data_IF_094863716230
#
_entry.id   IF_094863716230
#
_cell.length_a   1.000
_cell.length_b   1.000
_cell.length_c   1.000
_cell.angle_alpha   90.00
_cell.angle_beta   90.00
_cell.angle_gamma   90.00
#
_symmetry.space_group_name_H-M   'P 1'
#
loop_
_entity.id
_entity.type
_entity.pdbx_description
1 polymer ?
#
# COMPACT_ATOMS: atom_id res chain seq x y z
N UNK A 1 -41.34 -13.89 -13.64
CA UNK A 1 -40.67 -15.37 -13.65
C UNK A 1 -39.36 -15.14 -12.81
N UNK A 2 -39.40 -15.66 -11.59
CA UNK A 2 -38.12 -15.63 -10.81
C UNK A 2 -36.42 -15.51 -11.32
N UNK A 3 -35.82 -14.69 -10.83
CA UNK A 3 -34.43 -14.71 -11.56
C UNK A 3 -33.52 -15.80 -11.40
N UNK A 4 -33.36 -16.06 -12.59
CA UNK A 4 -32.50 -17.08 -12.98
C UNK A 4 -31.09 -16.66 -12.49
N UNK A 5 -30.12 -17.48 -12.54
CA UNK A 5 -28.46 -16.94 -12.44
C UNK A 5 -28.16 -16.41 -13.65
N UNK A 6 -27.76 -15.96 -13.81
CA UNK A 6 -26.64 -15.41 -15.21
C UNK A 6 -26.50 -16.54 -16.27
N UNK A 7 -25.58 -17.67 -15.76
CA UNK A 7 -24.78 -18.45 -16.34
C UNK A 7 -25.77 -20.07 -16.31
N UNK A 8 -26.36 -20.12 -15.44
CA UNK A 8 -27.10 -21.33 -15.28
C UNK A 8 -28.63 -21.73 -14.96
N UNK A 9 -29.38 -22.35 -15.51
CA UNK A 9 -31.08 -22.18 -14.59
C UNK A 9 -31.58 -22.62 -13.35
N UNK A 10 -30.51 -22.54 -12.47
CA UNK A 10 -30.53 -22.20 -10.80
C UNK A 10 -30.88 -21.38 -10.41
N UNK A 11 -31.31 -21.10 -9.37
CA UNK A 11 -31.93 -19.61 -8.50
C UNK A 11 -30.72 -19.15 -8.18
N UNK A 12 -30.29 -17.81 -8.26
CA UNK A 12 -29.05 -17.09 -7.65
C UNK A 12 -29.17 -16.82 -6.41
N UNK A 13 -28.02 -16.46 -6.20
CA UNK A 13 -27.81 -16.24 -4.24
C UNK A 13 -27.14 -15.05 -4.14
N UNK A 14 -26.12 -15.11 -5.11
CA UNK A 14 -24.84 -13.95 -4.66
C UNK A 14 -25.09 -12.96 -5.87
N UNK A 15 -25.17 -11.79 -5.66
CA UNK A 15 -25.29 -10.08 -6.52
C UNK A 15 -23.71 -10.23 -6.39
N UNK A 16 -23.09 -10.69 -7.77
CA UNK A 16 -22.13 -10.14 -7.97
C UNK A 16 -21.34 -8.50 -7.60
N UNK A 17 -20.45 -7.69 -6.72
CA UNK A 17 -20.40 -6.43 -6.57
C UNK A 17 -19.36 -5.90 -7.58
N UNK A 18 -18.78 -6.63 -8.71
CA UNK A 18 -18.05 -5.63 -9.89
C UNK A 18 -18.76 -5.77 -11.24
N UNK A 19 -20.14 -6.16 -11.36
CA UNK A 19 -21.09 -5.99 -12.18
C UNK A 19 -22.34 -6.39 -12.10
N UNK A 20 -22.82 -6.50 -10.93
CA UNK A 20 -24.05 -7.05 -10.37
C UNK A 20 -24.88 -8.13 -10.61
N UNK A 21 -23.99 -9.19 -11.37
CA UNK A 21 -24.34 -9.95 -11.93
C UNK A 21 -25.11 -11.68 -11.33
N UNK A 22 -25.73 -11.87 -11.47
CA UNK A 22 -26.55 -12.97 -10.25
C UNK A 22 -26.39 -14.05 -10.39
N UNK A 23 -25.51 -14.61 -9.63
CA UNK A 23 -24.96 -16.02 -9.92
C UNK A 23 -25.28 -16.81 -8.74
N UNK A 24 -25.48 -18.01 -8.81
CA UNK A 24 -25.79 -19.47 -7.76
C UNK A 24 -24.04 -19.51 -7.49
N UNK A 25 -23.88 -20.11 -5.83
CA UNK A 25 -22.83 -20.29 -5.54
C UNK A 25 -21.84 -20.98 -6.47
N UNK A 26 -22.34 -22.02 -6.87
CA UNK A 26 -20.78 -23.16 -8.04
C UNK A 26 -20.64 -22.01 -8.80
N UNK A 27 -21.46 -21.82 -9.71
CA UNK A 27 -21.20 -20.17 -11.09
C UNK A 27 -20.53 -19.44 -10.36
N UNK A 28 -20.59 -18.79 -9.53
CA UNK A 28 -19.86 -17.47 -8.13
C UNK A 28 -18.39 -18.17 -8.39
N UNK A 29 -17.61 -19.40 -7.52
CA UNK A 29 -17.20 -19.98 -7.43
C UNK A 29 -15.96 -20.58 -8.98
N UNK A 30 -16.85 -20.52 -9.58
CA UNK A 30 -15.99 -20.87 -10.64
C UNK A 30 -15.83 -19.54 -11.50
N UNK A 31 -16.48 -18.46 -11.84
CA UNK A 31 -15.90 -17.55 -12.18
C UNK A 31 -15.24 -16.41 -11.73
N UNK A 32 -15.13 -16.86 -9.91
CA UNK A 32 -14.33 -16.07 -9.32
C UNK A 32 -12.25 -16.48 -9.41
N UNK A 33 -13.11 -18.03 -9.70
CA UNK A 33 -11.22 -19.02 -10.34
C UNK A 33 -10.90 -18.40 -11.38
N UNK A 34 -12.27 -18.35 -12.64
CA UNK A 34 -11.48 -17.49 -14.26
C UNK A 34 -11.00 -16.66 -14.11
N UNK A 35 -11.46 -15.78 -13.31
CA UNK A 35 -11.05 -14.22 -13.29
C UNK A 35 -9.38 -14.33 -12.76
N UNK A 36 -9.12 -15.18 -12.08
CA UNK A 36 -7.60 -15.42 -11.12
C UNK A 36 -6.88 -16.07 -12.25
N UNK A 37 -7.27 -17.10 -12.88
CA UNK A 37 -6.44 -17.52 -13.45
C UNK A 37 -6.41 -17.14 -15.00
N UNK A 38 -7.75 -15.88 -15.34
CA UNK A 38 -6.96 -15.11 -16.55
C UNK A 38 -6.18 -13.99 -16.28
N UNK A 39 -6.04 -13.45 -15.15
CA UNK A 39 -4.90 -13.08 -14.46
C UNK A 39 -3.57 -13.42 -14.51
N UNK A 40 -3.63 -14.48 -13.91
CA UNK A 40 -2.47 -15.60 -14.04
C UNK A 40 -2.00 -15.36 -15.13
N UNK A 41 -2.55 -16.01 -16.64
CA UNK A 41 -2.18 -16.09 -17.66
C UNK A 41 -1.88 -14.93 -18.80
N UNK A 42 -2.61 -14.04 -18.22
CA UNK A 42 -2.36 -12.54 -19.18
C UNK A 42 -1.15 -12.44 -18.62
N UNK A 43 -0.54 -12.12 -17.42
CA UNK A 43 0.25 -11.59 -16.73
C UNK A 43 1.56 -12.39 -16.82
N UNK A 44 1.22 -13.43 -17.21
CA UNK A 44 2.37 -14.87 -17.18
C UNK A 44 2.91 -14.86 -15.96
N UNK A 45 2.05 -14.93 -14.94
CA UNK A 45 2.69 -14.97 -13.69
C UNK A 45 3.52 -15.96 -13.15
N UNK A 46 3.19 -17.31 -13.51
CA UNK A 46 4.02 -18.62 -13.19
C UNK A 46 4.32 -19.65 -14.32
N UNK A 47 5.66 -19.96 -14.29
CA UNK A 47 6.32 -21.37 -15.40
C UNK A 47 5.67 -22.58 -14.63
N UNK A 48 5.33 -23.27 -15.76
CA UNK A 48 5.27 -24.85 -15.22
C UNK A 48 6.13 -25.31 -14.73
N UNK A 49 6.33 -26.22 -13.27
CA UNK A 49 7.10 -27.00 -12.41
C UNK A 49 8.21 -25.75 -11.51
N UNK A 50 7.46 -24.58 -11.26
CA UNK A 50 8.05 -23.50 -10.65
C UNK A 50 7.02 -24.11 -9.18
N UNK A 51 8.74 -23.69 -8.16
CA UNK A 51 8.36 -23.63 -6.60
C UNK A 51 7.92 -22.26 -6.42
N UNK A 52 6.38 -22.27 -5.57
CA UNK A 52 6.11 -21.03 -5.60
C UNK A 52 5.16 -21.44 -3.54
N UNK A 53 6.05 -19.84 -2.68
CA UNK A 53 6.01 -19.43 -1.68
C UNK A 53 4.67 -18.78 -1.26
N UNK A 54 3.47 -19.34 -0.64
CA UNK A 54 2.53 -18.26 -0.60
C UNK A 54 2.44 -17.87 0.62
N UNK A 55 2.19 -16.37 0.86
CA UNK A 55 2.62 -15.48 1.66
C UNK A 55 1.04 -16.09 2.62
N UNK A 56 1.17 -16.84 4.02
CA UNK A 56 -0.13 -16.98 4.59
C UNK A 56 0.13 -16.11 6.02
N UNK A 57 -0.67 -15.20 5.88
CA UNK A 57 -0.94 -14.17 7.17
C UNK A 57 -2.37 -15.12 8.35
N UNK A 58 -2.66 -15.35 7.77
CA UNK A 58 -4.35 -16.18 8.54
C UNK A 58 -5.56 -15.64 8.16
N UNK A 59 -5.53 -14.42 7.67
CA UNK A 59 -6.48 -13.76 6.82
C UNK A 59 -6.84 -14.15 5.72
N UNK A 60 -8.12 -13.64 5.41
CA UNK A 60 -8.99 -13.76 4.23
C UNK A 60 -8.42 -14.17 3.40
N UNK A 61 -7.52 -13.17 2.86
CA UNK A 61 -7.66 -13.44 1.72
C UNK A 61 -5.86 -13.71 1.16
N UNK A 62 -5.48 -14.19 2.29
CA UNK A 62 -4.45 -15.29 1.87
C UNK A 62 -4.74 -16.89 2.39
N UNK A 63 -6.07 -16.53 2.64
CA UNK A 63 -6.48 -18.04 2.75
C UNK A 63 -7.41 -18.51 1.24
N UNK A 64 -7.98 -17.73 0.90
CA UNK A 64 -8.68 -17.50 0.02
C UNK A 64 -7.34 -17.79 -1.38
N UNK A 65 -6.11 -16.97 -1.55
CA UNK A 65 -5.26 -17.10 -2.09
C UNK A 65 -5.01 -18.53 -2.23
N UNK A 66 -4.27 -19.25 -1.55
CA UNK A 66 -3.94 -20.78 -1.32
C UNK A 66 -5.44 -21.31 -1.73
N UNK A 67 -6.32 -21.07 -1.37
CA UNK A 67 -7.31 -22.09 -1.38
C UNK A 67 -7.61 -22.37 -3.27
N UNK A 68 -7.47 -20.94 -3.97
CA UNK A 68 -7.73 -20.84 -5.40
C UNK A 68 -6.51 -21.17 -6.16
N UNK A 69 -5.23 -21.27 -5.82
CA UNK A 69 -4.02 -21.71 -6.60
C UNK A 69 -3.95 -23.10 -6.35
N UNK A 70 -3.94 -23.76 -5.33
CA UNK A 70 -4.93 -25.37 -5.14
C UNK A 70 -5.62 -25.52 -6.23
N UNK A 71 -6.75 -25.16 -6.27
CA UNK A 71 -8.04 -25.45 -6.89
C UNK A 71 -7.60 -25.03 -8.62
N UNK A 72 -6.81 -24.12 -9.01
CA UNK A 72 -6.50 -23.90 -10.67
C UNK A 72 -5.39 -25.04 -10.44
N UNK A 73 -4.71 -24.60 -9.56
CA UNK A 73 -2.94 -26.13 -9.92
C UNK A 73 -3.71 -27.22 -10.72
N UNK A 74 -4.63 -28.18 -9.80
CA UNK A 74 -5.07 -29.10 -10.15
C UNK A 74 -6.32 -29.14 -11.39
N UNK A 75 -6.74 -28.24 -11.32
CA UNK A 75 -8.02 -27.75 -12.65
C UNK A 75 -6.65 -27.89 -14.07
N UNK A 76 -6.18 -26.73 -14.09
CA UNK A 76 -5.49 -26.44 -15.44
C UNK A 76 -3.94 -27.31 -15.43
N UNK A 77 -3.68 -28.38 -14.05
CA UNK A 77 -2.27 -28.96 -14.15
C UNK A 77 -1.02 -28.02 -14.66
N UNK A 78 -1.27 -27.33 -14.01
CA UNK A 78 -0.09 -26.14 -13.51
C UNK A 78 1.14 -26.44 -13.26
N UNK A 79 1.26 -27.77 -12.39
CA UNK A 79 2.45 -28.63 -12.11
C UNK A 79 3.10 -27.86 -11.21
N UNK A 80 2.74 -26.47 -10.32
CA UNK A 80 3.15 -25.93 -9.19
C UNK A 80 3.74 -26.17 -8.52
N UNK A 81 4.82 -26.50 -7.47
CA UNK A 81 5.40 -26.80 -6.31
C UNK A 81 4.81 -25.77 -5.16
N UNK A 82 3.94 -25.63 -4.48
CA UNK A 82 3.24 -24.65 -3.71
C UNK A 82 3.62 -25.02 -2.06
N UNK A 83 3.99 -23.80 -1.26
CA UNK A 83 4.44 -24.21 0.26
C UNK A 83 4.02 -22.77 0.80
N UNK A 84 3.26 -22.82 1.57
CA UNK A 84 2.96 -21.95 2.85
C UNK A 84 4.04 -21.22 3.69
N UNK A 85 4.48 -20.04 3.33
CA UNK A 85 5.18 -19.53 3.79
C UNK A 85 4.06 -18.20 4.53
N UNK A 86 4.50 -18.15 6.23
CA UNK A 86 3.97 -17.73 7.72
C UNK A 86 4.69 -17.09 8.58
N UNK A 87 4.50 -15.86 8.74
CA UNK A 87 5.58 -14.73 9.27
C UNK A 87 4.65 -14.42 10.91
N UNK A 88 5.37 -15.11 12.25
CA UNK A 88 4.86 -14.45 12.93
C UNK A 88 6.01 -13.34 13.78
N UNK A 89 4.73 -12.38 13.86
CA UNK A 89 5.71 -10.58 14.23
C UNK A 89 5.60 -11.46 15.52
N UNK A 90 4.81 -12.01 16.52
CA UNK A 90 5.17 -12.23 17.82
C UNK A 90 4.40 -11.13 18.74
N UNK A 91 2.95 -10.81 18.17
CA UNK A 91 1.88 -10.20 18.67
C UNK A 91 1.09 -10.78 19.50
N UNK A 92 1.39 -10.65 20.46
CA UNK A 92 0.29 -11.41 21.45
C UNK A 92 -1.03 -11.07 21.34
N UNK A 93 -2.12 -12.13 21.31
CA UNK A 93 -3.13 -11.79 21.97
C UNK A 93 -4.03 -12.41 19.78
N UNK A 94 -2.86 -11.58 18.61
CA UNK A 94 -3.85 -11.82 17.23
C UNK A 94 -3.03 -12.71 16.60
N UNK A 95 -1.52 -13.23 16.62
CA UNK A 95 -0.69 -13.47 16.25
C UNK A 95 -0.94 -15.31 16.47
N UNK A 96 -0.98 -15.77 17.84
CA UNK A 96 -1.51 -17.31 18.18
C UNK A 96 -2.93 -17.74 17.28
N UNK A 97 -3.88 -16.98 17.78
CA UNK A 97 -4.91 -17.33 16.70
C UNK A 97 -4.81 -17.30 15.29
N UNK A 98 -4.02 -16.52 14.57
CA UNK A 98 -3.60 -16.83 13.26
C UNK A 98 -2.83 -17.64 11.97
N UNK A 99 -1.89 -17.78 13.23
CA UNK A 99 -1.21 -18.93 13.20
C UNK A 99 -1.87 -20.40 13.30
N UNK A 100 -3.24 -20.56 14.24
CA UNK A 100 -4.11 -21.82 14.21
C UNK A 100 -4.23 -21.59 13.08
N UNK A 101 -5.32 -20.78 12.22
CA UNK A 101 -5.93 -20.59 11.47
C UNK A 101 -5.05 -21.08 9.66
N UNK A 102 -3.90 -20.47 9.98
CA UNK A 102 -2.81 -20.81 8.67
C UNK A 102 -2.47 -22.78 8.96
N UNK A 103 -2.22 -23.29 10.16
CA UNK A 103 -2.02 -24.56 10.60
C UNK A 103 -3.27 -25.03 10.02
N UNK A 104 -4.20 -24.82 10.09
CA UNK A 104 -5.72 -25.80 9.91
C UNK A 104 -5.53 -25.85 8.38
N UNK A 105 -5.37 -24.57 7.35
CA UNK A 105 -5.28 -24.48 6.46
C UNK A 105 -4.66 -25.10 5.32
N UNK A 106 -3.31 -24.86 6.01
CA UNK A 106 -2.00 -26.00 5.54
C UNK A 106 -2.52 -27.37 5.39
N UNK A 107 -3.84 -28.13 6.86
CA UNK A 107 -4.05 -29.54 6.49
C UNK A 107 -4.79 -29.56 5.69
N UNK A 108 -5.94 -28.81 5.93
CA UNK A 108 -7.35 -28.47 4.68
C UNK A 108 -6.62 -28.73 3.40
N UNK A 109 -5.51 -28.56 3.11
CA UNK A 109 -5.16 -28.27 1.45
C UNK A 109 -4.13 -28.95 1.31
N UNK A 110 -3.78 -29.48 2.58
CA UNK A 110 -2.37 -30.97 2.01
C UNK A 110 -1.24 -29.92 1.43
N UNK A 111 -0.83 -28.73 2.20
CA UNK A 111 0.45 -27.71 1.55
C UNK A 111 1.02 -27.72 2.83
N UNK A 112 2.58 -28.16 2.28
CA UNK A 112 3.49 -27.98 3.00
C UNK A 112 3.87 -26.28 3.97
N UNK A 113 3.80 -26.04 5.13
CA UNK A 113 3.85 -24.86 5.96
C UNK A 113 4.97 -24.81 6.37
N UNK A 114 5.55 -23.42 6.37
CA UNK A 114 6.94 -22.63 7.30
C UNK A 114 6.88 -21.72 7.70
N UNK A 115 7.43 -21.57 9.22
CA UNK A 115 6.62 -20.70 9.54
C UNK A 115 8.02 -19.84 10.36
N UNK A 116 8.07 -18.60 10.07
CA UNK A 116 9.29 -17.81 10.45
C UNK A 116 9.17 -16.71 11.44
N UNK A 117 9.74 -16.54 12.63
CA UNK A 117 9.47 -15.52 13.85
C UNK A 117 10.36 -13.84 13.82
N UNK A 118 10.14 -12.98 14.09
CA UNK A 118 10.68 -11.89 14.18
C UNK A 118 11.74 -11.86 15.14
N UNK A 119 11.50 -12.94 16.14
CA UNK A 119 12.30 -13.35 17.36
C UNK A 119 13.41 -14.00 16.56
N UNK A 120 13.35 -14.93 15.87
CA UNK A 120 14.27 -15.52 15.46
C UNK A 120 14.89 -15.02 14.44
N UNK A 121 14.64 -13.95 13.48
CA UNK A 121 15.28 -13.33 12.77
C UNK A 121 15.64 -12.37 12.83
N UNK A 122 15.63 -10.98 14.07
CA UNK A 122 16.06 -10.21 14.31
C UNK A 122 16.24 -10.20 16.17
N UNK A 123 16.07 -11.29 16.46
CA UNK A 123 15.74 -11.42 17.94
C UNK A 123 14.97 -10.29 19.01
N UNK A 124 13.91 -9.81 18.34
CA UNK A 124 12.93 -8.98 18.45
C UNK A 124 11.59 -9.21 18.02
N UNK A 125 10.23 -9.35 19.16
CA UNK A 125 9.23 -9.60 18.50
C UNK A 125 8.58 -8.11 18.18
N UNK A 126 7.70 -7.53 17.41
CA UNK A 126 6.94 -6.49 17.38
C UNK A 126 6.52 -5.94 18.71
N UNK A 127 6.06 -6.77 19.56
CA UNK A 127 5.80 -6.24 21.04
C UNK A 127 6.31 -5.62 21.89
N UNK A 128 7.89 -6.11 21.53
CA UNK A 128 8.86 -5.80 22.25
C UNK A 128 9.51 -4.39 21.35
N UNK A 129 9.42 -4.43 20.28
CA UNK A 129 9.53 -3.00 19.06
C UNK A 129 8.49 -2.16 19.96
N UNK A 130 7.33 -2.37 20.15
CA UNK A 130 6.50 -1.60 19.91
C UNK A 130 6.41 -0.68 21.34
N UNK A 131 7.14 -1.51 22.76
CA UNK A 131 7.53 -0.98 23.78
C UNK A 131 8.28 -0.51 23.78
N UNK A 132 9.07 -0.15 22.65
CA UNK A 132 10.19 0.48 23.38
C UNK A 132 10.06 2.04 22.23
N UNK A 133 9.46 1.66 20.84
CA UNK A 133 9.67 3.03 19.95
C UNK A 133 7.98 3.58 20.46
N UNK A 134 6.80 3.12 20.66
CA UNK A 134 5.54 3.42 20.93
C UNK A 134 4.91 3.10 19.91
N UNK A 135 3.63 3.51 19.87
CA UNK A 135 2.47 2.80 19.11
C UNK A 135 2.25 3.53 17.58
N UNK A 136 2.88 4.74 17.65
CA UNK A 136 3.00 5.48 16.42
C UNK A 136 4.25 5.21 15.68
N UNK A 137 3.85 5.00 14.51
CA UNK A 137 4.71 4.35 13.38
C UNK A 137 5.13 3.05 13.48
N UNK A 138 4.83 2.31 13.70
CA UNK A 138 4.97 0.96 14.73
C UNK A 138 4.97 0.02 13.48
N UNK A 139 3.56 0.17 12.33
CA UNK A 139 3.67 -0.25 11.06
C UNK A 139 4.47 -0.09 9.76
N UNK A 140 5.09 1.01 10.02
CA UNK A 140 6.55 1.20 9.03
C UNK A 140 7.49 0.06 8.92
N UNK A 141 8.03 0.03 10.72
CA UNK A 141 8.73 -1.06 10.92
C UNK A 141 8.51 -2.31 10.32
N UNK A 142 6.94 -2.43 11.20
CA UNK A 142 6.63 -3.91 10.24
C UNK A 142 6.22 -4.38 9.64
N UNK A 143 5.90 -3.69 8.18
CA UNK A 143 6.09 -3.80 7.00
C UNK A 143 7.51 -3.79 6.39
N UNK A 144 8.61 -3.12 6.85
CA UNK A 144 9.93 -3.56 6.62
C UNK A 144 10.24 -5.02 6.85
N UNK A 145 9.95 -4.86 7.95
CA UNK A 145 10.41 -6.45 8.59
C UNK A 145 9.58 -7.46 8.13
N UNK A 146 8.19 -7.24 7.59
CA UNK A 146 7.80 -8.74 7.07
C UNK A 146 8.05 -8.70 5.33
N UNK A 147 8.71 -7.66 4.99
CA UNK A 147 9.26 -8.01 3.33
C UNK A 147 10.46 -8.66 3.51
N UNK A 148 11.09 -8.80 4.40
CA UNK A 148 12.48 -9.02 4.90
C UNK A 148 12.94 -10.71 5.29
N UNK A 149 11.66 -10.54 6.23
CA UNK A 149 11.44 -11.95 6.49
C UNK A 149 11.00 -13.28 5.74
N UNK A 150 9.39 -12.29 4.56
CA UNK A 150 9.54 -13.43 3.55
C UNK A 150 10.40 -13.55 2.12
N UNK A 151 11.46 -12.78 1.97
CA UNK A 151 12.36 -12.88 0.98
C UNK A 151 13.50 -13.91 2.05
N UNK A 152 13.47 -13.85 3.05
CA UNK A 152 14.78 -14.85 4.03
C UNK A 152 14.06 -16.18 3.78
N UNK A 153 12.30 -16.46 4.00
CA UNK A 153 11.75 -17.38 3.99
C UNK A 153 11.64 -17.84 2.85
N UNK A 154 11.84 -17.54 1.61
CA UNK A 154 12.06 -17.68 0.41
C UNK A 154 12.82 -18.21 0.21
N UNK A 155 14.52 -17.82 0.67
CA UNK A 155 15.82 -18.12 0.53
C UNK A 155 16.24 -19.69 1.28
N UNK A 156 15.72 -19.55 2.37
CA UNK A 156 15.63 -20.67 3.20
C UNK A 156 14.87 -21.91 2.65
N UNK A 157 13.54 -21.94 1.74
CA UNK A 157 13.19 -22.70 1.20
C UNK A 157 13.10 -22.96 -0.52
N UNK A 158 14.58 -22.38 -0.81
CA UNK A 158 14.91 -22.32 -1.90
C UNK A 158 13.91 -22.04 -2.90
N UNK A 159 13.13 -20.93 -2.74
CA UNK A 159 12.12 -20.66 -3.76
C UNK A 159 12.60 -19.18 -3.82
N UNK A 160 11.92 -18.83 -5.66
CA UNK A 160 12.56 -17.51 -6.41
C UNK A 160 10.99 -16.48 -6.80
N UNK A 161 9.60 -17.70 -5.94
CA UNK A 161 8.77 -16.85 -6.66
C UNK A 161 7.96 -16.24 -5.41
N UNK A 162 7.56 -15.27 -4.25
CA UNK A 162 6.43 -15.21 -3.68
C UNK A 162 5.41 -14.68 -4.32
N UNK A 163 3.97 -15.10 -3.70
CA UNK A 163 2.95 -15.02 -3.92
C UNK A 163 1.85 -14.07 -2.26
N UNK A 164 1.48 -12.82 -2.84
CA UNK A 164 0.83 -12.30 -1.81
C UNK A 164 -0.99 -12.39 -2.21
N UNK A 165 -1.57 -11.89 -1.32
CA UNK A 165 -3.16 -12.01 -1.07
C UNK A 165 -3.62 -10.30 -0.87
N UNK A 166 -2.72 -9.93 -1.61
CA UNK A 166 -3.22 -8.24 -2.30
C UNK A 166 -4.06 -8.39 -3.07
N UNK A 167 -5.26 -7.59 -2.88
CA UNK A 167 -6.61 -7.41 -3.73
C UNK A 167 -6.93 -6.00 -4.30
N UNK A 168 -7.64 -6.15 -4.84
CA UNK A 168 -8.25 -4.94 -5.61
C UNK A 168 -8.34 -3.49 -5.05
N UNK A 169 -9.13 -3.87 -3.72
CA UNK A 169 -9.09 -2.78 -2.98
C UNK A 169 -7.93 -2.39 -1.93
N UNK A 170 -6.75 -3.12 -1.68
CA UNK A 170 -5.72 -2.66 -1.22
C UNK A 170 -4.86 -2.08 -2.31
N UNK A 171 -4.04 -2.18 -3.62
CA UNK A 171 -4.29 -1.65 -4.76
C UNK A 171 -4.86 -0.55 -4.64
N UNK A 172 -5.91 -0.11 -4.58
CA UNK A 172 -6.86 1.14 -5.08
C UNK A 172 -6.56 2.06 -3.49
N UNK A 173 -6.33 1.30 -2.49
CA UNK A 173 -5.90 2.38 -1.36
C UNK A 173 -4.63 2.35 -1.08
N UNK A 174 -3.45 2.02 -1.92
CA UNK A 174 -2.39 2.68 -2.10
C UNK A 174 -1.86 3.29 -3.25
N UNK A 175 -2.65 3.60 -4.08
CA UNK A 175 -2.70 4.17 -5.56
C UNK A 175 -3.69 6.08 -4.91
N UNK A 176 -4.42 5.55 -3.83
CA UNK A 176 -5.32 7.01 -3.45
C UNK A 176 -4.17 7.67 -2.52
N UNK A 177 -3.08 6.41 -1.55
CA UNK A 177 -2.28 6.88 -0.42
C UNK A 177 -1.28 7.73 -1.36
N UNK A 178 -0.97 6.97 -2.30
CA UNK A 178 0.38 7.98 -3.00
C UNK A 178 0.25 9.08 -3.74
N UNK A 179 -1.10 8.80 -4.20
CA UNK A 179 -1.32 10.23 -4.95
C UNK A 179 -1.74 11.33 -4.11
N UNK A 180 -2.49 11.13 -2.77
CA UNK A 180 -2.57 12.18 -1.98
C UNK A 180 -1.51 12.92 -1.03
N UNK A 181 -0.37 12.06 -0.97
CA UNK A 181 1.16 12.04 -0.47
C UNK A 181 2.04 12.79 -1.43
N UNK A 182 1.13 13.02 -2.52
CA UNK A 182 2.13 13.41 -3.84
C UNK A 182 3.59 12.46 -4.46
N UNK A 183 3.37 11.30 -4.15
CA UNK A 183 4.61 10.91 -4.43
C UNK A 183 4.45 9.86 -5.25
N UNK A 184 4.08 10.15 -6.47
CA UNK A 184 3.62 9.28 -8.09
C UNK A 184 4.19 8.61 -7.82
N UNK A 185 5.79 8.63 -8.11
CA UNK A 185 7.02 7.79 -8.36
C UNK A 185 7.05 6.24 -7.98
N UNK A 186 5.73 6.21 -6.62
CA UNK A 186 5.81 4.97 -5.63
C UNK A 186 4.48 4.41 -6.62
N UNK A 187 4.08 4.67 -7.45
CA UNK A 187 2.46 4.57 -8.33
C UNK A 187 3.34 2.73 -8.93
N UNK A 188 4.23 3.40 -10.02
CA UNK A 188 4.73 2.21 -10.50
C UNK A 188 4.84 1.01 -9.90
N UNK A 189 5.29 0.58 -8.76
CA UNK A 189 5.82 -0.43 -8.27
C UNK A 189 4.16 -0.77 -6.82
N UNK A 190 3.27 -0.07 -6.45
CA UNK A 190 2.57 0.00 -5.78
C UNK A 190 0.99 -0.89 -7.02
N UNK A 191 1.73 -0.55 -8.16
CA UNK A 191 0.38 -1.14 -8.77
C UNK A 191 1.09 -1.98 -10.44
N UNK A 192 2.16 -2.52 -9.67
CA UNK A 192 3.16 -3.80 -10.77
C UNK A 192 2.15 -4.57 -9.96
N UNK A 193 2.08 -5.99 -10.85
CA UNK A 193 1.37 -7.09 -10.71
C UNK A 193 2.44 -7.74 -10.17
N UNK A 194 3.58 -7.53 -10.66
CA UNK A 194 5.14 -8.28 -10.59
C UNK A 194 5.99 -7.38 -10.40
N UNK A 195 6.64 -7.59 -9.17
CA UNK A 195 7.66 -6.82 -8.22
C UNK A 195 8.80 -8.25 -8.26
N UNK A 196 9.94 -7.65 -8.23
CA UNK A 196 11.50 -8.20 -7.81
C UNK A 196 12.64 -7.47 -7.25
N UNK A 197 12.70 -8.18 -5.89
CA UNK A 197 13.87 -7.88 -5.02
C UNK A 197 14.81 -7.55 -5.67
N UNK A 198 15.30 -5.99 -5.84
CA UNK A 198 16.75 -5.90 -6.25
C UNK A 198 17.83 -6.33 -5.09
N UNK A 199 18.27 -7.58 -5.53
CA UNK A 199 19.36 -8.32 -4.97
C UNK A 199 20.08 -9.45 -5.94
N UNK A 200 21.91 -9.17 -5.95
CA UNK A 200 22.71 -10.01 -6.83
C UNK A 200 22.47 -11.33 -6.28
N UNK A 201 22.90 -12.44 -7.03
CA UNK A 201 23.59 -13.33 -6.52
C UNK A 201 24.73 -13.37 -5.72
N UNK A 202 24.73 -13.48 -4.19
CA UNK A 202 26.13 -13.21 -3.67
C UNK A 202 26.34 -15.21 -2.90
N UNK A 203 27.03 -15.78 -3.21
CA UNK A 203 27.59 -16.52 -2.55
C UNK A 203 28.04 -16.63 -1.61
N UNK A 204 27.56 -16.60 -0.17
CA UNK A 204 28.23 -16.35 1.04
C UNK A 204 29.19 -17.47 1.19
N UNK A 205 30.48 -17.54 1.26
CA UNK A 205 31.70 -18.66 2.11
C UNK A 205 30.84 -19.53 2.55
N UNK A 206 30.24 -19.53 3.39
CA UNK A 206 29.81 -20.42 4.94
C UNK A 206 28.49 -21.63 4.26
N UNK A 207 28.10 -21.44 2.78
CA UNK A 207 27.17 -22.39 1.88
C UNK A 207 25.47 -22.10 2.11
N UNK A 208 25.12 -20.48 3.00
CA UNK A 208 24.24 -20.16 3.46
C UNK A 208 23.58 -19.55 1.75
N UNK A 209 22.52 -20.05 0.99
CA UNK A 209 21.81 -19.62 -0.10
C UNK A 209 21.71 -17.94 0.06
N UNK A 210 21.94 -17.03 -0.17
CA UNK A 210 21.07 -15.65 0.11
C UNK A 210 20.75 -15.27 -1.23
N UNK A 211 19.28 -15.74 -1.06
CA UNK A 211 18.43 -15.67 -2.42
C UNK A 211 17.88 -14.37 -1.92
N UNK A 212 18.83 -13.30 -2.72
CA UNK A 212 18.34 -12.13 -2.86
C UNK A 212 17.02 -11.71 -3.71
N UNK A 213 17.10 -12.50 -4.75
CA UNK A 213 16.46 -12.01 -6.28
C UNK A 213 15.05 -12.90 -6.05
N UNK A 214 13.74 -12.20 -5.01
CA UNK A 214 12.98 -12.82 -4.73
C UNK A 214 11.62 -12.33 -5.80
N UNK A 215 10.76 -12.75 -6.54
CA UNK A 215 10.22 -12.28 -7.32
C UNK A 215 9.00 -12.52 -6.84
N UNK A 216 7.67 -11.50 -6.44
CA UNK A 216 6.54 -11.09 -5.88
C UNK A 216 5.47 -10.57 -6.46
N UNK A 217 4.09 -11.85 -6.67
CA UNK A 217 3.04 -11.58 -7.41
C UNK A 217 1.92 -11.47 -6.81
N UNK A 218 0.88 -10.69 -7.27
CA UNK A 218 -0.29 -10.72 -6.44
C UNK A 218 -1.78 -10.88 -7.39
N UNK A 219 -1.85 -12.65 -7.71
CA UNK A 219 -2.65 -12.67 -8.28
C UNK A 219 -3.82 -12.58 -8.11
N UNK A 220 -4.64 -11.59 -6.94
CA UNK A 220 -5.85 -11.08 -6.43
C UNK A 220 -5.66 -9.35 -6.94
N UNK A 221 -4.78 -9.14 -7.91
CA UNK A 221 -4.71 -7.82 -7.86
C UNK A 221 -6.32 -6.96 -8.23
N UNK A 222 -6.94 -8.01 -9.19
CA UNK A 222 -7.92 -7.61 -9.68
C UNK A 222 -9.36 -8.07 -9.18
N UNK A 223 -9.54 -8.75 -7.92
CA UNK A 223 -10.26 -9.42 -7.26
C UNK A 223 -10.97 -8.22 -6.03
N UNK A 224 -12.27 -7.84 -6.14
CA UNK A 224 -12.19 -7.34 -5.18
C UNK A 224 -12.67 -7.88 -3.24
N UNK A 225 -12.34 -7.14 -2.47
CA UNK A 225 -12.41 -7.72 -1.68
C UNK A 225 -13.26 -8.54 -0.85
N UNK A 226 -15.13 -8.28 -1.47
CA UNK A 226 -16.09 -8.51 -0.94
C UNK A 226 -16.40 -10.04 -1.93
N UNK A 227 -16.00 -9.94 -2.81
CA UNK A 227 -15.59 -11.14 -3.73
C UNK A 227 -15.12 -12.38 -3.08
N UNK A 228 -13.50 -11.88 -2.35
CA UNK A 228 -12.98 -12.65 -1.57
C UNK A 228 -13.86 -13.22 -0.36
N UNK A 229 -14.24 -12.46 -0.06
CA UNK A 229 -15.08 -12.60 1.47
C UNK A 229 -16.42 -14.00 0.95
N UNK A 230 -17.43 -13.77 0.30
CA UNK A 230 -17.95 -14.56 -0.67
C UNK A 230 -17.12 -15.60 -1.00
N UNK A 231 -16.31 -16.13 -1.66
CA UNK A 231 -15.51 -17.12 -1.74
C UNK A 231 -15.21 -18.02 -0.76
N UNK A 232 -14.75 -17.22 0.43
CA UNK A 232 -14.37 -18.03 1.84
C UNK A 232 -15.70 -18.27 2.22
N UNK A 233 -16.60 -17.78 2.21
CA UNK A 233 -17.81 -18.14 2.81
C UNK A 233 -18.44 -19.22 1.71
N UNK A 234 -18.40 -19.47 0.98
CA UNK A 234 -19.25 -20.09 0.26
C UNK A 234 -18.19 -21.61 0.00
N UNK A 235 -17.01 -21.78 0.13
CA UNK A 235 -15.97 -22.69 0.61
C UNK A 235 -15.93 -23.37 1.98
N UNK A 236 -16.24 -22.53 2.77
CA UNK A 236 -16.39 -22.69 4.28
C UNK A 236 -14.68 -22.74 4.85
N UNK A 237 -13.92 -22.04 4.05
CA UNK A 237 -12.66 -21.36 4.59
C UNK A 237 -12.54 -21.14 6.03
N UNK A 238 -11.68 -21.78 6.85
CA UNK A 238 -11.41 -20.97 8.34
C UNK A 238 -10.64 -19.78 8.40
N UNK A 239 -10.80 -18.71 8.40
CA UNK A 239 -9.87 -17.80 8.69
C UNK A 239 -10.06 -16.90 9.62
N UNK A 240 -9.20 -15.92 9.98
CA UNK A 240 -8.85 -15.46 11.04
C UNK A 240 -9.27 -13.69 10.94
N UNK A 241 -10.17 -13.07 11.40
CA UNK A 241 -10.71 -12.16 10.94
C UNK A 241 -10.69 -10.77 11.90
N UNK A 242 -9.81 -10.71 12.87
CA UNK A 242 -9.68 -9.69 13.18
C UNK A 242 -8.76 -8.47 13.24
N UNK A 243 -8.35 -7.52 13.23
CA UNK A 243 -7.29 -6.76 13.03
C UNK A 243 -6.52 -6.92 13.81
N UNK A 244 -5.62 -6.19 13.38
CA UNK A 244 -4.20 -6.35 14.32
C UNK A 244 -4.39 -5.25 14.93
N UNK A 245 -4.07 -4.85 16.47
CA UNK A 245 -4.41 -3.87 17.67
C UNK A 245 -3.43 -2.77 17.01
N UNK A 246 -2.58 -3.21 16.70
CA UNK A 246 -1.23 -1.53 16.10
C UNK A 246 -2.09 -1.07 14.33
N UNK A 247 -2.99 -1.99 14.12
CA UNK A 247 -3.31 -1.06 12.51
C UNK A 247 -4.36 0.35 12.92
N UNK A 248 -5.21 0.38 13.87
CA UNK A 248 -5.82 1.24 13.75
C UNK A 248 -5.14 2.90 13.34
N UNK A 249 -3.95 2.91 13.50
CA UNK A 249 -3.24 4.43 13.92
C UNK A 249 -3.00 4.72 12.68
N UNK A 250 -2.88 3.80 11.69
CA UNK A 250 -2.64 3.51 10.48
C UNK A 250 -3.59 5.00 9.35
N UNK A 251 -2.47 5.38 8.07
CA UNK A 251 -2.83 6.51 7.59
C UNK A 251 -3.71 5.53 6.37
N UNK A 252 -4.30 4.36 6.45
CA UNK A 252 -4.34 3.46 5.32
C UNK A 252 -6.09 3.28 5.72
N UNK A 253 -6.31 3.62 7.03
CA UNK A 253 -7.91 3.60 7.37
C UNK A 253 -8.69 4.83 6.78
N UNK A 254 -8.14 5.66 6.36
CA UNK A 254 -8.81 7.33 6.07
C UNK A 254 -8.92 6.73 4.45
N UNK A 255 -7.62 6.23 3.78
CA UNK A 255 -8.19 5.76 2.36
C UNK A 255 -9.12 4.53 2.23
N UNK A 256 -9.23 3.67 3.12
CA UNK A 256 -10.13 2.88 2.88
C UNK A 256 -11.64 2.96 3.18
N UNK A 257 -11.89 4.13 3.67
CA UNK A 257 -13.14 5.05 4.13
C UNK A 257 -13.52 5.69 3.08
N UNK A 258 -12.54 6.10 2.67
CA UNK A 258 -13.23 7.32 1.26
C UNK A 258 -13.20 5.84 -0.04
N UNK A 259 -12.39 5.24 -0.34
CA UNK A 259 -13.06 4.07 -1.40
C UNK A 259 -14.27 3.41 -0.96
N UNK A 260 -14.71 2.63 0.23
CA UNK A 260 -15.63 2.23 0.62
C UNK A 260 -16.53 3.18 0.40
N UNK A 261 -16.63 4.70 0.12
CA UNK A 261 -17.96 5.60 0.16
C UNK A 261 -17.73 5.85 -1.35
N UNK A 262 -16.90 5.50 -2.25
CA UNK A 262 -16.94 5.31 -3.80
C UNK A 262 -17.49 4.45 -4.46
N UNK A 263 -17.23 3.04 -3.95
CA UNK A 263 -17.68 1.67 -3.98
C UNK A 263 -19.46 1.78 -3.75
N UNK A 264 -19.62 2.21 -2.90
CA UNK A 264 -20.93 2.69 -2.79
C UNK A 264 -21.75 3.50 -3.85
N UNK A 265 -21.58 4.08 -3.67
CA UNK A 265 -21.66 5.23 -5.23
C UNK A 265 -21.96 4.29 -6.94
N UNK A 266 -20.34 3.83 -7.01
CA UNK A 266 -20.23 3.15 -8.29
C UNK A 266 -19.30 1.83 -8.02
N UNK A 267 -19.34 0.16 -8.16
CA UNK A 267 -18.70 -0.53 -7.42
C UNK A 267 -17.50 -0.36 -8.30
N UNK A 268 -17.46 -0.21 -9.68
CA UNK A 268 -16.86 -0.41 -10.66
C UNK A 268 -15.35 1.08 -10.29
N UNK A 269 -15.51 1.80 -9.08
CA UNK A 269 -14.56 2.91 -8.67
C UNK A 269 -13.08 2.32 -8.37
N UNK A 270 -13.50 1.16 -7.24
CA UNK A 270 -12.10 0.25 -7.30
C UNK A 270 -11.18 0.00 -8.68
N UNK A 271 -11.75 -0.73 -9.67
CA UNK A 271 -11.02 -1.46 -10.46
C UNK A 271 -10.83 0.17 -11.57
N UNK A 272 -11.38 0.91 -11.64
CA UNK A 272 -11.32 2.33 -12.39
C UNK A 272 -10.05 3.16 -11.90
N UNK A 273 -10.04 3.08 -10.02
CA UNK A 273 -8.93 3.67 -9.85
C UNK A 273 -7.14 2.74 -9.37
N UNK A 274 -7.77 1.70 -9.75
CA UNK A 274 -6.43 0.58 -9.85
C UNK A 274 -6.04 1.10 -11.29
N UNK A 275 -7.01 1.50 -12.46
CA UNK A 275 -6.75 1.14 -13.71
C UNK A 275 -5.67 2.80 -14.09
N UNK A 276 -6.08 3.36 -13.24
CA UNK A 276 -5.12 5.08 -13.21
C UNK A 276 -4.37 5.20 -12.67
N UNK A 277 -4.04 4.09 -11.66
CA UNK A 277 -3.01 4.29 -10.86
C UNK A 277 -1.73 3.52 -11.72
N UNK A 278 -2.15 2.21 -12.93
CA UNK A 278 -1.38 1.39 -13.80
C UNK A 278 -0.81 2.79 -14.95
N UNK A 279 -1.78 3.42 -15.52
CA UNK A 279 -1.80 4.63 -16.62
C UNK A 279 -0.92 5.42 -16.09
N UNK A 280 -1.71 6.12 -14.92
CA UNK A 280 -0.22 7.19 -14.42
C UNK A 280 1.19 6.38 -14.16
N UNK A 281 1.39 5.54 -13.78
CA UNK A 281 2.53 5.08 -13.74
C UNK A 281 3.22 4.73 -14.73
N UNK A 282 2.59 4.43 -15.76
CA UNK A 282 3.51 4.69 -17.63
C UNK A 282 3.76 5.94 -17.49
N UNK A 283 3.43 7.18 -17.40
CA UNK A 283 3.58 8.55 -17.20
C UNK A 283 4.66 8.67 -16.28
N UNK A 284 5.07 8.18 -15.65
CA UNK A 284 5.53 8.77 -14.40
C UNK A 284 6.83 8.49 -15.18
N UNK A 285 8.13 8.97 -14.96
CA UNK A 285 9.61 8.23 -15.47
C UNK A 285 9.82 7.71 -14.27
N UNK A 286 10.63 6.62 -13.76
CA UNK A 286 11.44 5.89 -12.92
C UNK A 286 12.70 6.34 -12.26
N UNK A 287 12.87 5.95 -11.21
CA UNK A 287 13.55 6.58 -10.63
C UNK A 287 15.02 7.21 -11.17
N UNK A 288 15.18 6.67 -12.44
CA UNK A 288 16.47 6.54 -13.52
C UNK A 288 16.38 7.24 -14.59
N UNK A 289 15.12 8.18 -14.25
CA UNK A 289 14.77 9.44 -15.88
C UNK A 289 13.82 8.44 -16.63
N UNK A 290 13.47 7.25 -16.73
CA UNK A 290 12.89 6.60 -17.93
C UNK A 290 12.00 7.20 -18.12
N UNK A 291 10.62 7.57 -19.15
CA UNK A 291 9.39 7.81 -19.07
C UNK A 291 9.55 6.63 -19.89
N UNK A 292 8.35 5.78 -19.51
CA UNK A 292 7.53 4.50 -20.23
C UNK A 292 7.17 4.78 -21.32
N UNK A 293 6.63 5.79 -21.74
CA UNK A 293 6.25 5.53 -22.99
C UNK A 293 5.06 7.21 -23.58
N UNK A 294 5.60 8.60 -23.15
CA UNK A 294 5.16 9.54 -23.72
C UNK A 294 5.81 10.30 -24.89
N UNK A 295 7.13 9.96 -24.99
CA UNK A 295 7.91 10.53 -25.84
C UNK A 295 9.08 9.67 -26.95
N UNK A 296 8.00 8.43 -26.73
CA UNK A 296 9.18 7.44 -27.82
C UNK A 296 8.12 7.74 -29.18
N UNK A 297 8.71 8.01 -29.94
CA UNK A 297 8.80 8.18 -31.56
C UNK A 297 7.86 7.59 -31.84
N UNK A 298 6.64 7.54 -33.05
CA UNK A 298 5.59 6.48 -33.36
C UNK A 298 6.55 5.02 -34.42
N UNK A 299 7.02 4.16 -33.52
CA UNK A 299 7.90 2.62 -34.39
C UNK A 299 8.13 1.79 -33.48
N UNK A 300 7.44 1.32 -32.15
CA UNK A 300 8.28 0.42 -31.80
C UNK A 300 6.66 -0.54 -30.90
N UNK A 301 6.68 -2.03 -31.38
CA UNK A 301 5.92 -3.12 -30.56
C UNK A 301 5.54 -2.55 -29.00
N UNK A 302 4.26 -2.42 -28.65
CA UNK A 302 4.00 -2.49 -26.93
C UNK A 302 4.10 -4.01 -27.05
N UNK A 303 5.69 -4.61 -26.49
CA UNK A 303 5.10 -5.89 -25.29
C UNK A 303 6.02 -5.49 -24.21
N UNK A 304 5.75 -5.60 -23.22
CA UNK A 304 6.74 -6.33 -21.89
C UNK A 304 5.85 -5.55 -20.75
N UNK A 305 5.32 -6.79 -20.37
CA UNK A 305 4.76 -6.59 -18.58
C UNK A 305 6.39 -6.13 -17.92
N UNK A 306 6.65 -5.08 -17.64
CA UNK A 306 7.70 -4.67 -16.73
C UNK A 306 7.52 -5.21 -15.54
N UNK A 307 8.81 -6.33 -15.20
CA UNK A 307 9.11 -6.07 -13.83
C UNK A 307 9.62 -4.63 -13.19
N UNK A 308 8.79 -4.32 -12.28
CA UNK A 308 9.06 -3.51 -11.10
C UNK A 308 9.86 -4.07 -10.32
N UNK A 309 10.93 -2.96 -9.72
CA UNK A 309 11.45 -3.02 -8.49
C UNK A 309 11.14 -3.54 -7.28
N UNK A 310 10.93 -3.92 -6.18
CA UNK A 310 10.55 -3.93 -5.36
C UNK A 310 11.10 -2.77 -4.21
N UNK A 311 10.93 -1.52 -4.51
CA UNK A 311 11.10 -0.27 -3.74
C UNK A 311 10.19 -0.07 -2.61
N UNK A 312 9.37 -0.53 -2.37
CA UNK A 312 7.75 -0.02 -1.69
C UNK A 312 8.40 0.57 -0.28
N UNK A 313 7.89 1.38 0.30
CA UNK A 313 8.97 1.86 1.85
C UNK A 313 7.20 2.23 2.44
N UNK A 314 6.32 2.01 3.11
CA UNK A 314 5.03 2.31 3.57
C UNK A 314 5.40 2.99 4.82
N UNK A 315 7.30 3.34 5.36
CA UNK A 315 7.02 4.44 5.83
C UNK A 315 7.33 5.69 5.71
N UNK A 316 6.73 6.24 6.61
CA UNK A 316 6.90 8.13 6.60
C UNK A 316 8.48 8.59 6.32
N UNK A 317 8.49 8.77 4.67
CA UNK A 317 10.10 9.64 4.40
C UNK A 317 9.59 10.21 4.41
N UNK A 318 9.93 11.40 5.77
CA UNK A 318 9.88 12.48 6.38
C UNK A 318 11.03 13.16 5.56
N UNK A 319 10.64 14.32 4.89
CA UNK A 319 11.80 15.25 4.54
C UNK A 319 12.64 15.51 5.97
N UNK A 320 13.48 14.93 6.45
CA UNK A 320 14.28 15.41 7.62
C UNK A 320 15.77 15.94 7.05
N UNK A 321 16.69 17.23 6.84
CA UNK A 321 17.39 17.52 7.82
C UNK A 321 17.41 18.99 7.39
N UNK A 322 17.12 20.03 8.03
CA UNK A 322 17.47 21.13 8.76
C UNK A 322 17.19 21.38 9.87
N UNK A 323 18.36 22.50 10.68
CA UNK A 323 18.10 22.69 12.43
C UNK A 323 16.52 23.81 12.32
N UNK A 324 15.82 23.99 13.08
CA UNK A 324 14.64 24.58 13.90
C UNK A 324 13.99 25.38 12.92
N UNK A 325 12.52 24.95 12.47
CA UNK A 325 11.43 25.42 12.31
C UNK A 325 10.12 24.51 11.97
N UNK A 326 8.94 24.35 13.08
CA UNK A 326 8.30 23.44 13.03
C UNK A 326 6.83 23.93 12.08
N UNK A 327 6.94 23.09 11.21
CA UNK A 327 5.60 23.01 10.31
C UNK A 327 4.78 21.73 10.39
N UNK A 328 5.23 21.28 11.80
CA UNK A 328 4.03 20.17 12.40
C UNK A 328 2.75 20.55 13.50
N UNK A 329 3.23 21.73 13.60
CA UNK A 329 2.14 22.37 14.50
C UNK A 329 0.54 22.59 13.85
N UNK A 330 1.25 23.15 12.37
CA UNK A 330 0.46 23.49 11.57
C UNK A 330 -0.99 22.52 11.15
N UNK A 331 -0.59 21.39 11.04
CA UNK A 331 -1.50 20.18 11.17
C UNK A 331 -2.32 19.32 11.77
N UNK A 332 -1.20 19.92 13.37
CA UNK A 332 -2.48 19.17 14.47
C UNK A 332 -3.06 20.59 14.81
N UNK A 333 -2.95 21.78 13.93
CA UNK A 333 -3.94 23.10 14.90
C UNK A 333 -4.65 22.98 13.87
N UNK A 334 -5.22 22.23 12.50
CA UNK A 334 -5.84 22.08 11.30
C UNK A 334 -6.79 20.74 12.26
N UNK A 335 -6.12 19.68 12.15
CA UNK A 335 -6.87 18.55 12.84
C UNK A 335 -8.07 19.10 14.34
N UNK A 336 -7.20 19.63 15.12
CA UNK A 336 -7.96 19.82 16.58
C UNK A 336 -9.11 20.92 15.85
N UNK A 337 -8.95 21.57 15.24
CA UNK A 337 -9.89 22.73 14.35
C UNK A 337 -11.52 22.24 14.12
N UNK A 338 -10.80 21.00 12.89
CA UNK A 338 -11.75 20.08 12.55
C UNK A 338 -12.75 19.31 13.43
N UNK A 339 -11.57 19.02 14.27
CA UNK A 339 -12.72 18.47 15.50
C UNK A 339 -13.62 18.95 16.25
N UNK A 340 -12.80 20.39 16.78
CA UNK A 340 -13.67 21.05 17.17
C UNK A 340 -15.10 22.23 16.01
N UNK A 341 -14.73 21.61 15.07
CA UNK A 341 -16.52 22.14 14.35
C UNK A 341 -16.65 20.81 14.14
N UNK A 342 -16.68 20.21 13.93
CA UNK A 342 -17.52 18.60 13.89
C UNK A 342 -17.97 18.43 15.00
N UNK A 343 -17.28 18.98 16.31
CA UNK A 343 -18.46 19.10 17.36
C UNK A 343 -19.19 20.00 18.28
N UNK A 344 -18.85 21.26 17.59
CA UNK A 344 -19.84 22.20 17.57
C UNK A 344 -21.31 22.38 16.53
N UNK A 345 -20.74 21.26 15.22
CA UNK A 345 -21.71 20.75 14.43
C UNK A 345 -22.93 19.68 15.39
N UNK A 346 -22.05 18.78 15.75
CA UNK A 346 -23.10 18.29 16.86
C UNK A 346 -23.80 18.76 17.61
N UNK A 347 -23.31 19.90 18.25
CA UNK A 347 -24.12 20.35 19.46
C UNK A 347 -24.97 21.44 19.05
N UNK A 348 -25.27 21.63 17.56
CA UNK A 348 -26.28 22.25 17.10
C UNK A 348 -25.68 23.92 17.44
N UNK A 349 -24.86 24.48 17.70
CA UNK A 349 -24.35 25.55 17.52
C UNK A 349 -24.26 26.13 16.03
N UNK A 350 -24.91 26.44 15.72
CA UNK A 350 -24.69 27.37 14.14
C UNK A 350 -24.17 28.67 14.27
N UNK A 351 -22.61 28.88 14.17
CA UNK A 351 -22.47 30.16 13.78
C UNK A 351 -22.34 30.12 12.30
N UNK A 352 -23.27 30.60 12.17
CA UNK A 352 -23.46 31.31 10.61
C UNK A 352 -22.09 32.47 10.53
N UNK A 353 -21.09 32.34 9.41
CA UNK A 353 -20.54 33.30 9.07
C UNK A 353 -20.92 34.18 7.94
N UNK A 354 -22.31 34.90 8.26
CA UNK A 354 -22.82 35.77 7.38
C UNK A 354 -21.72 37.10 7.59
N UNK A 355 -21.28 37.27 5.72
CA UNK A 355 -20.53 38.20 5.94
C UNK A 355 -21.81 39.30 5.11
N UNK A 356 -21.72 40.23 6.06
CA UNK A 356 -22.47 41.84 5.58
C UNK A 356 -21.75 42.87 6.42
N UNK A 357 -21.53 43.80 5.32
CA UNK A 357 -20.77 45.21 5.55
C UNK A 357 -21.54 46.07 6.41
N UNK A 358 -20.51 46.15 6.96
CA UNK A 358 -20.75 47.92 7.71
C UNK A 358 -19.74 49.00 7.07
N UNK A 359 -20.71 50.03 6.38
CA UNK A 359 -21.50 50.94 7.14
C UNK A 359 -22.68 51.06 6.62
N UNK A 360 -24.07 51.65 6.92
CA UNK A 360 -25.11 51.92 6.22
C UNK A 360 -25.54 53.39 6.15
N UNK A 361 -26.14 53.98 4.94
CA UNK A 361 -27.05 54.93 5.28
C UNK A 361 -27.83 55.06 4.43
N UNK A 362 -29.19 54.76 4.42
CA UNK A 362 -30.62 54.41 4.08
C UNK A 362 -31.09 55.47 4.68
N UNK A 363 -32.27 55.74 4.22
CA UNK A 363 -33.17 56.20 2.43
C UNK A 363 -33.23 57.02 2.02
N UNK A 364 -34.20 57.12 0.83
CA UNK A 364 -35.02 58.09 0.04
C UNK A 364 -34.90 58.69 -1.02
N UNK A 365 -35.73 58.56 -2.13
CA UNK A 365 -35.97 59.27 -3.42
C UNK A 365 -36.25 60.61 -3.46
N UNK A 366 -35.37 61.50 -4.22
CA UNK A 366 -36.39 62.28 -4.95
C UNK A 366 -35.62 62.90 -5.64
N UNK A 367 -35.49 63.29 -7.34
CA UNK A 367 -35.32 63.68 -8.24
C UNK A 367 -34.45 65.22 -8.29
N UNK A 368 -33.42 65.74 -8.74
CA UNK A 368 -33.16 67.24 -9.29
C UNK A 368 -32.19 67.85 -9.47
N UNK A 369 -31.74 68.15 -10.91
CA UNK A 369 -31.53 68.95 -10.84
C UNK A 369 -29.57 69.60 -10.65
N UNK A 370 -28.92 69.70 -11.52
CA UNK A 370 -27.83 70.40 -12.68
C UNK A 370 -26.69 70.93 -11.83
N UNK A 371 -25.75 70.76 -12.36
CA UNK A 371 -24.51 71.58 -13.12
C UNK A 371 -22.84 71.62 -12.02
N UNK A 372 -21.85 71.12 -13.11
CA UNK A 372 -20.94 71.64 -12.96
C UNK A 372 -20.11 72.83 -12.27
N UNK A 373 -19.36 72.92 -11.43
CA UNK A 373 -17.97 72.99 -11.64
C UNK A 373 -16.79 72.51 -10.88
N UNK A 374 -15.59 72.74 -11.16
CA UNK A 374 -14.30 72.63 -10.54
C UNK A 374 -13.38 71.22 -10.08
N UNK A 375 -12.38 71.48 -11.32
CA UNK A 375 -11.45 70.58 -11.14
C UNK A 375 -10.66 69.32 -10.33
N UNK A 376 -11.08 68.44 -10.86
CA UNK A 376 -10.23 66.88 -10.90
C UNK A 376 -8.64 67.25 -10.20
N UNK A 377 -8.21 66.65 -8.92
CA UNK A 377 -7.30 66.20 -9.14
C UNK A 377 -6.98 64.51 -8.11
N UNK A 378 -7.42 63.54 -9.42
CA UNK A 378 -6.76 62.37 -9.06
C UNK A 378 -5.44 62.03 -8.45
N UNK A 379 -5.28 61.84 -6.99
CA UNK A 379 -4.14 61.01 -6.88
C UNK A 379 -4.43 59.65 -7.19
N UNK A 380 -3.30 59.39 -7.87
CA UNK A 380 -3.73 57.82 -8.45
C UNK A 380 -2.68 57.25 -7.36
N UNK A 381 -2.79 56.02 -6.70
CA UNK A 381 -1.66 55.37 -6.24
C UNK A 381 -0.50 54.71 -6.99
N UNK A 382 0.62 55.26 -6.84
CA UNK A 382 1.40 54.44 -8.29
C UNK A 382 1.67 52.55 -8.28
N UNK A 383 1.12 52.07 -9.69
CA UNK A 383 1.67 50.83 -9.78
C UNK A 383 2.85 50.85 -9.64
N UNK A 384 3.78 50.21 -9.17
CA UNK A 384 5.23 50.06 -9.29
C UNK A 384 5.40 48.71 -10.25
N UNK A 385 6.40 49.67 -11.28
CA UNK A 385 7.08 49.13 -13.02
C UNK A 385 7.36 47.88 -12.15
N UNK A 386 7.54 46.54 -13.04
CA UNK A 386 8.34 45.75 -12.99
C UNK A 386 10.20 46.51 -13.48
N UNK A 387 10.74 45.58 -12.49
CA UNK A 387 12.27 45.88 -12.69
C UNK A 387 12.63 45.16 -13.50
N UNK A 388 12.82 45.40 -14.56
CA UNK A 388 13.98 44.41 -15.37
C UNK A 388 15.17 43.35 -14.68
N UNK A 389 14.82 42.22 -14.53
CA UNK A 389 15.41 41.47 -13.72
C UNK A 389 16.68 42.10 -14.57
N UNK A 390 17.95 42.04 -14.46
CA UNK A 390 19.51 41.77 -14.49
C UNK A 390 19.60 40.64 -14.42
N UNK A 391 20.08 40.13 -15.50
CA UNK A 391 20.76 38.68 -15.81
C UNK A 391 21.76 38.58 -14.58
N UNK A 392 20.95 37.84 -13.86
CA UNK A 392 21.78 36.58 -12.76
C UNK A 392 22.21 35.48 -13.69
N UNK A 393 23.61 35.66 -13.51
CA UNK A 393 24.46 34.08 -13.55
C UNK A 393 23.73 33.09 -13.71
N UNK A 394 23.48 32.71 -14.46
CA UNK A 394 22.83 30.99 -14.86
C UNK A 394 23.59 30.31 -14.23
N UNK A 395 24.35 30.00 -13.15
CA UNK A 395 25.43 28.82 -12.94
C UNK A 395 24.95 29.59 -11.25
N UNK A 396 24.18 28.58 -10.97
CA UNK A 396 23.69 28.29 -9.72
C UNK A 396 22.49 27.72 -8.98
N UNK A 397 21.63 27.29 -10.52
CA UNK A 397 20.85 26.20 -10.11
C UNK A 397 21.34 25.51 -9.44
N UNK A 398 21.90 25.40 -8.29
CA UNK A 398 22.07 24.21 -7.43
C UNK A 398 21.17 23.02 -7.75
N UNK A 399 21.13 21.87 -8.81
CA UNK A 399 20.45 21.37 -8.97
C UNK A 399 19.77 20.45 -7.68
N UNK A 400 18.68 20.48 -7.36
CA UNK A 400 17.98 19.51 -6.38
C UNK A 400 18.62 18.01 -6.34
N UNK A 401 19.69 17.96 -5.45
CA UNK A 401 20.41 16.44 -5.69
C UNK A 401 19.21 15.36 -5.64
N UNK A 402 19.48 14.95 -7.16
CA UNK A 402 18.30 13.45 -7.61
C UNK A 402 18.96 13.08 -6.33
N UNK A 403 17.70 12.46 -5.41
CA UNK A 403 18.08 11.48 -4.71
C UNK A 403 18.02 10.44 -5.25
N UNK A 404 19.05 9.23 -5.49
CA UNK A 404 18.82 8.01 -6.21
C UNK A 404 18.88 7.41 -5.39
N UNK A 405 17.63 6.39 -5.05
CA UNK A 405 17.10 5.46 -4.23
C UNK A 405 18.59 4.58 -4.23
N UNK A 406 19.05 4.29 -3.24
CA UNK A 406 20.50 3.43 -2.92
C UNK A 406 19.84 2.09 -2.49
N UNK A 407 21.01 1.14 -1.86
CA UNK A 407 20.70 -0.22 -1.43
C UNK A 407 21.54 0.10 0.17
N UNK A 408 20.78 -0.25 1.20
CA UNK A 408 21.15 -0.34 2.70
C UNK A 408 22.16 -1.03 2.49
N UNK A 409 23.57 -0.75 3.18
CA UNK A 409 24.57 -1.41 3.43
C UNK A 409 24.64 -2.69 4.13
N UNK A 410 23.71 -2.37 5.39
CA UNK A 410 23.42 -3.44 6.03
C UNK A 410 22.58 -4.59 5.78
N UNK A 411 21.57 -4.32 5.38
CA UNK A 411 20.51 -5.32 5.07
C UNK A 411 20.23 -5.66 3.41
N UNK A 412 21.02 -5.23 2.79
CA UNK A 412 21.00 -4.91 1.00
C UNK A 412 19.49 -4.46 0.27
N UNK A 413 18.40 -4.11 1.37
CA UNK A 413 17.11 -3.75 1.13
C UNK A 413 17.06 -2.15 0.49
N UNK A 414 16.22 -1.68 -0.47
CA UNK A 414 16.29 -0.96 -1.05
C UNK A 414 16.33 0.60 -0.09
N UNK A 415 16.88 1.83 0.11
CA UNK A 415 16.95 2.98 1.21
C UNK A 415 17.18 4.45 0.32
N UNK A 416 16.48 5.38 0.29
CA UNK A 416 16.54 6.86 0.43
C UNK A 416 17.68 7.50 1.07
N UNK A 417 18.60 6.24 2.42
CA UNK A 417 19.49 6.69 3.23
C UNK A 417 20.63 5.59 2.96
N UNK A 418 22.23 5.54 3.38
CA UNK A 418 22.93 4.55 3.42
C UNK A 418 22.58 3.31 4.49
N UNK A 419 21.85 3.62 5.25
CA UNK A 419 21.30 2.42 6.27
C UNK A 419 19.55 2.91 6.35
N UNK A 420 19.05 1.91 6.51
CA UNK A 420 17.46 1.81 6.25
C UNK A 420 17.17 1.83 7.97
N UNK A 421 15.84 2.82 8.20
CA UNK A 421 15.29 3.44 9.56
C UNK A 421 14.83 1.97 9.85
N UNK A 422 15.00 0.84 9.60
CA UNK A 422 14.61 -0.76 10.57
C UNK A 422 15.78 -1.17 10.81
N UNK A 423 17.02 -0.55 9.83
CA UNK A 423 18.44 -1.16 10.49
C UNK A 423 19.07 -0.55 11.39
N UNK A 424 18.41 1.30 11.39
CA UNK A 424 19.17 1.81 12.52
C UNK A 424 18.46 1.42 14.06
N UNK A 425 16.95 1.15 13.73
CA UNK A 425 16.04 1.30 14.80
C UNK A 425 16.65 -0.36 15.18
N UNK A 426 17.21 -1.39 14.59
CA UNK A 426 17.42 -2.57 15.01
C UNK A 426 18.92 -2.45 15.50
N UNK A 427 19.34 -1.71 15.71
CA UNK A 427 21.41 -0.97 16.11
C UNK A 427 20.32 -0.24 17.25
N UNK A 428 19.81 0.59 17.56
CA UNK A 428 19.21 1.26 18.75
C UNK A 428 18.67 0.68 19.70
N UNK A 429 17.21 -0.90 19.78
CA UNK A 429 17.29 -1.81 19.84
C UNK A 429 18.48 -2.43 20.79
N UNK A 430 19.55 -2.58 19.85
CA UNK A 430 20.26 -3.94 20.07
C UNK A 430 21.27 -3.14 21.06
N UNK A 431 21.60 -1.46 21.08
CA UNK A 431 22.84 -0.70 21.94
C UNK A 431 21.64 -0.92 23.70
N UNK A 432 20.32 -0.72 23.34
CA UNK A 432 19.72 -0.30 24.45
C UNK A 432 19.07 -2.02 25.50
N UNK A 433 19.94 -3.09 24.83
CA UNK A 433 19.54 -4.45 25.49
C UNK A 433 20.75 -4.27 26.48
N UNK A 434 20.09 -4.90 27.89
CA UNK A 434 21.44 -4.85 28.93
C UNK A 434 21.81 -5.79 28.96
N UNK A 435 23.60 -5.85 28.68
CA UNK A 435 24.16 -7.20 28.56
C UNK A 435 24.72 -7.50 29.95
N UNK A 436 23.17 -8.63 29.95
CA UNK A 436 23.78 -9.43 31.08
C UNK A 436 24.41 -10.54 30.55
N UNK A 437 25.92 -11.00 31.38
CA UNK A 437 26.61 -11.78 30.97
C UNK A 437 25.83 -13.05 31.59
N UNK A 438 24.62 -13.92 31.13
CA UNK A 438 24.13 -15.21 31.53
C UNK A 438 25.78 -16.17 31.99
N UNK A 439 26.15 -16.21 32.71
CA UNK A 439 27.05 -17.74 33.17
C UNK A 439 26.16 -18.86 33.37
N UNK A 440 26.07 -19.30 31.44
CA UNK A 440 25.61 -20.84 32.16
C UNK A 440 26.87 -21.83 33.04
N UNK A 441 26.28 -22.25 34.56
CA UNK A 441 27.16 -23.39 34.92
C UNK A 441 26.64 -24.43 34.77
N UNK A 442 27.52 -25.03 33.68
CA UNK A 442 27.49 -26.34 33.41
C UNK A 442 27.72 -27.16 34.61
N UNK A 443 26.98 -27.55 35.20
CA UNK A 443 26.76 -28.52 36.44
C UNK A 443 26.85 -30.11 35.79
N UNK A 444 27.84 -31.03 36.26
CA UNK A 444 28.74 -31.97 35.27
C UNK A 444 27.97 -33.02 36.26
#
# INVERSE_FOLDING_TARGET
>A
MPPTCALCPSRPIILRPSNHQRLCAPCFLRTFEDLIYHTITTSRLFRSGERIAIGASGGKDSCVLASVLSTLNKRHSLNLDLILLSIDEGITGYRDHSLDAVRRNAAALDLPLHILSYAELYGWSMDQVVAQIGKKGNCTYCGVFRRQALDRGASRLGVRHVVTGHNADDVAETVVMNLLRGDVARLGRGTSILTQTAGGMEKSETGEVEVTDVKRSKPLMYAYEKEIVLYAHHKKLDYFSTECIYSPEAFRGSARTLIKNLERIRPESILDIVRSGVDMAALVPDGEGRCAGACADKGGKKEVSRIAVDEEDDGNGGCGNGPGAGTGGQMIDMEKRLTEEEKARELGIEVEVSSQPADGSAPVLVDGHKKENGNATITTVPIRPKKKKQAVDTASLASVPERKLGKCERCGYLSSQRICKACVLLEGLNKARPKAPIAVELNG
#
